data_IF_686843962321
#
_entry.id   IF_686843962321
#
_cell.length_a   1.000
_cell.length_b   1.000
_cell.length_c   1.000
_cell.angle_alpha   90.00
_cell.angle_beta   90.00
_cell.angle_gamma   90.00
#
_symmetry.space_group_name_H-M   'P 1'
#
loop_
_entity.id
_entity.type
_entity.pdbx_description
1 polymer ?
#
# COMPACT_ATOMS: atom_id res chain seq x y z
N UNK A 1 -19.35 22.85 -25.73
CA UNK A 1 -20.52 21.22 -26.07
C UNK A 1 -21.02 20.94 -24.90
N UNK A 2 -22.20 20.36 -24.64
CA UNK A 2 -22.33 19.49 -23.55
C UNK A 2 -21.55 18.47 -23.73
N UNK A 3 -20.72 18.26 -22.37
CA UNK A 3 -20.14 17.05 -22.45
C UNK A 3 -20.95 15.67 -22.57
N UNK A 4 -20.48 14.44 -23.14
CA UNK A 4 -21.30 13.08 -23.52
C UNK A 4 -20.65 12.20 -22.28
N UNK A 5 -21.38 11.93 -21.18
CA UNK A 5 -20.86 10.47 -20.63
C UNK A 5 -21.59 9.35 -21.34
N UNK A 6 -20.55 8.24 -21.90
CA UNK A 6 -20.75 6.90 -21.91
C UNK A 6 -20.42 5.78 -21.19
N UNK A 7 -21.35 4.84 -20.57
CA UNK A 7 -21.09 3.98 -20.00
C UNK A 7 -20.62 2.64 -20.82
N UNK A 8 -19.67 2.07 -20.71
CA UNK A 8 -19.10 0.94 -21.72
C UNK A 8 -19.05 0.15 -20.60
N UNK A 9 -18.69 -1.36 -21.48
CA UNK A 9 -18.20 -2.60 -20.44
C UNK A 9 -17.27 -2.89 -21.48
N UNK A 10 -15.89 -2.86 -21.76
CA UNK A 10 -15.06 -3.11 -22.37
C UNK A 10 -13.91 -3.45 -21.86
N UNK A 11 -13.93 -2.82 -20.72
CA UNK A 11 -12.17 -3.04 -19.55
C UNK A 11 -11.90 -4.37 -19.37
N UNK A 12 -10.96 -4.58 -19.06
CA UNK A 12 -10.36 -6.04 -19.39
C UNK A 12 -9.07 -5.56 -18.00
N UNK A 13 -9.50 -6.52 -17.29
CA UNK A 13 -8.35 -7.09 -15.81
C UNK A 13 -7.81 -8.50 -15.83
N UNK A 14 -6.93 -8.79 -15.52
CA UNK A 14 -6.12 -9.70 -15.23
C UNK A 14 -5.32 -9.96 -14.08
N UNK A 15 -5.89 -11.47 -13.19
CA UNK A 15 -5.16 -11.44 -11.93
C UNK A 15 -4.48 -13.07 -12.50
N UNK A 16 -3.39 -13.08 -12.07
CA UNK A 16 -2.55 -14.51 -12.23
C UNK A 16 -1.88 -14.76 -10.28
N UNK A 17 -1.73 -15.63 -10.21
CA UNK A 17 -1.39 -15.93 -8.44
C UNK A 17 -1.09 -17.51 -8.31
N UNK A 18 -0.26 -17.57 -7.64
CA UNK A 18 0.48 -18.80 -6.82
C UNK A 18 0.40 -18.19 -5.51
N UNK A 19 0.12 -19.06 -4.62
CA UNK A 19 0.04 -19.54 -3.22
C UNK A 19 0.21 -20.85 -2.71
N UNK A 20 1.61 -20.41 -1.69
CA UNK A 20 2.16 -21.46 -0.94
C UNK A 20 2.00 -21.76 0.50
N UNK A 21 0.75 -22.65 1.11
CA UNK A 21 0.69 -22.89 2.72
C UNK A 21 1.37 -23.74 3.24
N UNK A 22 2.04 -23.49 4.21
CA UNK A 22 2.97 -24.59 4.87
C UNK A 22 2.04 -24.23 6.67
N UNK A 23 1.67 -25.72 7.38
CA UNK A 23 0.81 -26.05 8.24
C UNK A 23 1.66 -27.01 8.81
N UNK A 24 2.35 -26.89 10.16
CA UNK A 24 3.09 -27.81 11.34
C UNK A 24 3.10 -27.87 12.38
N UNK A 25 3.45 -28.63 13.37
CA UNK A 25 3.61 -28.19 14.46
C UNK A 25 5.14 -29.12 14.49
N UNK A 26 6.03 -27.93 14.98
CA UNK A 26 7.61 -27.90 15.21
C UNK A 26 8.09 -28.07 16.60
N UNK A 27 9.49 -29.57 16.58
CA UNK A 27 9.80 -30.06 17.85
C UNK A 27 8.84 -30.28 19.26
N UNK A 28 7.21 -30.46 18.85
CA UNK A 28 6.55 -30.80 20.43
C UNK A 28 5.81 -29.37 21.00
N UNK A 29 6.89 -27.88 20.76
CA UNK A 29 6.57 -26.56 21.46
C UNK A 29 6.26 -25.31 20.55
N UNK A 30 6.24 -25.90 19.15
CA UNK A 30 6.01 -24.57 17.99
C UNK A 30 5.11 -25.19 17.20
N UNK A 31 3.81 -24.62 17.02
CA UNK A 31 2.88 -24.38 16.25
C UNK A 31 3.23 -23.14 14.85
N UNK A 32 2.72 -23.11 13.54
CA UNK A 32 3.68 -22.73 12.89
C UNK A 32 2.79 -22.85 11.77
N UNK A 33 2.27 -21.41 11.26
CA UNK A 33 1.63 -21.38 9.97
C UNK A 33 2.33 -20.10 9.24
N UNK A 34 2.79 -20.77 7.67
CA UNK A 34 3.16 -19.83 6.80
C UNK A 34 2.51 -19.71 5.46
N UNK A 35 2.05 -18.66 4.98
CA UNK A 35 1.41 -18.53 3.72
C UNK A 35 2.12 -17.57 2.76
N UNK A 36 2.88 -17.77 1.74
CA UNK A 36 3.43 -16.90 0.75
C UNK A 36 2.31 -16.85 -0.66
N UNK A 37 1.91 -16.04 -1.13
CA UNK A 37 1.67 -15.51 -2.49
C UNK A 37 2.47 -14.36 -3.61
N UNK A 38 2.85 -15.39 -4.57
CA UNK A 38 3.42 -14.65 -5.77
C UNK A 38 2.25 -13.78 -6.32
N UNK A 39 1.42 -12.76 -6.93
CA UNK A 39 0.79 -12.12 -7.47
C UNK A 39 0.87 -11.53 -8.97
N UNK A 40 0.24 -11.43 -9.24
CA UNK A 40 0.09 -10.02 -10.77
C UNK A 40 -1.09 -9.62 -10.83
N UNK A 41 -1.53 -8.30 -10.70
CA UNK A 41 -2.93 -8.01 -11.05
C UNK A 41 -2.65 -6.90 -12.02
N UNK A 42 -3.23 -6.91 -13.05
CA UNK A 42 -3.26 -6.08 -14.26
C UNK A 42 -4.87 -5.34 -14.93
N UNK A 43 -5.00 -4.41 -14.81
CA UNK A 43 -5.76 -3.82 -15.48
C UNK A 43 -5.51 -2.76 -16.60
N UNK A 44 -6.83 -2.33 -17.57
CA UNK A 44 -6.64 -1.11 -18.42
C UNK A 44 -7.51 -0.16 -17.72
N UNK A 45 -7.38 1.38 -17.77
CA UNK A 45 -7.78 2.07 -17.37
C UNK A 45 -7.16 3.41 -16.92
N UNK A 46 -7.46 4.87 -16.14
CA UNK A 46 -7.08 5.23 -15.35
C UNK A 46 -8.04 5.62 -13.71
N UNK A 47 -7.18 5.47 -13.05
CA UNK A 47 -7.07 5.78 -11.71
C UNK A 47 -7.63 7.15 -11.59
N UNK A 48 -9.24 7.12 -11.51
CA UNK A 48 -9.46 8.89 -10.97
C UNK A 48 -9.44 9.02 -9.77
N UNK A 49 -9.13 8.86 -8.83
CA UNK A 49 -8.71 9.13 -7.54
C UNK A 49 -8.98 7.87 -6.73
N UNK A 50 -8.29 7.80 -5.60
CA UNK A 50 -8.31 6.23 -4.66
C UNK A 50 -9.74 6.44 -3.84
N UNK A 51 -10.61 6.73 -4.26
CA UNK A 51 -11.79 6.70 -3.44
C UNK A 51 -13.06 5.71 -4.54
N UNK A 52 -12.73 5.29 -5.41
CA UNK A 52 -13.19 5.08 -6.15
C UNK A 52 -13.18 4.24 -7.69
N UNK A 53 -12.12 3.54 -7.42
CA UNK A 53 -11.26 2.46 -8.16
C UNK A 53 -12.54 1.86 -9.11
N UNK A 54 -13.79 1.59 -8.86
CA UNK A 54 -14.67 0.99 -9.71
C UNK A 54 -15.62 2.03 -10.67
N UNK A 55 -15.02 3.27 -10.45
CA UNK A 55 -15.31 4.15 -11.72
C UNK A 55 -14.26 4.76 -12.81
N UNK A 56 -13.60 3.70 -13.00
CA UNK A 56 -12.35 4.02 -13.82
C UNK A 56 -13.09 3.93 -15.01
N UNK A 57 -12.63 5.03 -15.66
CA UNK A 57 -12.67 5.20 -17.03
C UNK A 57 -11.16 5.04 -18.18
N UNK A 58 -11.64 4.99 -19.23
CA UNK A 58 -10.38 4.93 -20.32
C UNK A 58 -9.83 6.49 -20.10
N UNK A 59 -8.50 6.45 -20.01
CA UNK A 59 -7.90 7.80 -19.85
C UNK A 59 -7.62 9.14 -20.90
N UNK A 60 -7.85 8.11 -22.03
CA UNK A 60 -8.06 9.10 -23.48
C UNK A 60 -9.34 8.52 -23.92
N UNK A 61 -10.58 9.16 -24.03
CA UNK A 61 -11.89 8.52 -24.88
C UNK A 61 -11.59 8.75 -26.27
N UNK A 62 -10.44 8.95 -26.61
CA UNK A 62 -10.50 9.36 -28.26
C UNK A 62 -9.36 8.09 -28.47
N UNK A 63 -8.56 7.86 -27.55
CA UNK A 63 -8.14 6.63 -27.54
C UNK A 63 -8.26 5.59 -26.74
N UNK A 64 -9.19 4.87 -26.71
CA UNK A 64 -9.22 3.74 -25.27
C UNK A 64 -8.45 2.80 -25.61
N UNK A 65 -7.89 2.53 -24.53
CA UNK A 65 -6.54 1.19 -24.39
C UNK A 65 -5.49 1.75 -25.20
N UNK A 66 -5.03 3.48 -25.28
CA UNK A 66 -3.84 3.64 -25.28
C UNK A 66 -2.62 3.01 -24.84
N UNK A 67 -1.68 2.90 -25.68
CA UNK A 67 0.13 2.82 -25.26
C UNK A 67 0.27 3.20 -23.48
N UNK A 68 0.50 2.48 -22.68
CA UNK A 68 0.68 3.21 -21.17
C UNK A 68 -0.59 2.59 -20.49
N UNK A 69 -1.79 2.45 -20.88
CA UNK A 69 -2.70 2.65 -19.96
C UNK A 69 -2.94 1.39 -19.66
N UNK A 70 -2.29 0.52 -19.54
CA UNK A 70 -2.62 -0.96 -19.76
C UNK A 70 -1.20 -0.95 -18.36
N UNK A 71 -1.61 -1.41 -16.96
CA UNK A 71 -0.63 -1.71 -16.09
C UNK A 71 -0.62 -2.48 -15.13
N UNK A 72 0.01 -2.28 -13.99
CA UNK A 72 -0.48 -3.28 -12.93
C UNK A 72 -1.86 -2.79 -12.07
N UNK A 73 -2.53 -2.80 -11.17
CA UNK A 73 -3.92 -2.57 -10.66
C UNK A 73 -3.27 -2.00 -9.34
N UNK A 74 -3.67 -0.63 -8.96
CA UNK A 74 -3.16 -0.30 -8.01
C UNK A 74 -3.87 -1.10 -6.29
N UNK A 75 -4.07 -2.43 -6.89
CA UNK A 75 -4.10 -3.45 -5.56
C UNK A 75 -2.92 -4.59 -6.29
N UNK A 76 -2.24 -4.46 -6.73
CA UNK A 76 -0.93 -5.18 -7.29
C UNK A 76 -0.31 -5.25 -6.28
N UNK A 77 -0.36 -6.33 -4.93
CA UNK A 77 0.90 -7.05 -4.12
C UNK A 77 1.21 -7.94 -4.74
N UNK A 78 2.63 -8.15 -5.05
CA UNK A 78 3.46 -8.61 -6.28
C UNK A 78 3.81 -9.83 -5.32
N UNK A 79 4.81 -9.91 -4.13
CA UNK A 79 4.33 -10.84 -3.03
C UNK A 79 4.18 -10.30 -1.84
N UNK A 80 3.25 -11.28 -1.14
CA UNK A 80 2.55 -11.01 0.30
C UNK A 80 3.18 -12.48 1.07
N UNK A 81 3.88 -12.36 2.26
CA UNK A 81 4.18 -13.36 3.13
C UNK A 81 3.74 -13.42 4.46
N UNK A 82 2.72 -14.19 4.85
CA UNK A 82 2.38 -13.77 6.65
C UNK A 82 2.72 -15.38 6.85
N UNK A 83 3.29 -15.23 8.29
CA UNK A 83 3.82 -15.96 8.97
C UNK A 83 3.38 -16.05 10.30
N UNK A 84 2.28 -16.72 10.95
CA UNK A 84 2.21 -16.84 12.37
C UNK A 84 2.51 -18.08 13.25
N UNK A 85 2.33 -17.91 14.40
CA UNK A 85 2.66 -19.05 15.61
C UNK A 85 2.78 -18.93 16.62
N UNK A 86 2.66 -20.16 17.63
CA UNK A 86 2.62 -20.30 19.18
C UNK A 86 3.84 -20.82 19.61
N UNK A 87 4.57 -20.59 20.54
CA UNK A 87 5.57 -21.03 20.78
C UNK A 87 4.80 -21.58 22.50
N UNK A 88 4.96 -22.99 22.75
CA UNK A 88 4.79 -22.99 24.11
C UNK A 88 6.32 -22.97 25.19
N UNK A 89 6.26 -22.31 25.80
CA UNK A 89 7.49 -21.97 26.70
C UNK A 89 7.32 -22.65 28.14
N UNK A 90 8.66 -23.08 28.70
CA UNK A 90 8.45 -23.58 30.25
C UNK A 90 6.98 -23.16 30.76
N UNK A 91 6.88 -23.74 32.15
CA UNK A 91 6.20 -23.12 33.31
C UNK A 91 4.85 -22.61 32.72
N UNK A 92 4.31 -22.81 31.28
CA UNK A 92 3.14 -22.84 31.00
C UNK A 92 2.62 -21.57 30.66
N UNK A 93 3.74 -20.86 30.05
CA UNK A 93 3.80 -19.28 29.44
C UNK A 93 3.76 -19.62 27.51
N UNK A 94 2.96 -19.06 26.68
CA UNK A 94 2.29 -18.99 25.29
C UNK A 94 3.07 -17.70 24.93
N UNK A 95 3.77 -18.13 23.66
CA UNK A 95 4.32 -16.90 23.27
C UNK A 95 3.86 -16.78 21.66
N UNK A 96 2.87 -16.23 21.28
CA UNK A 96 2.33 -16.35 19.92
C UNK A 96 3.20 -14.53 19.11
N UNK A 97 3.29 -14.90 17.84
CA UNK A 97 3.37 -13.76 17.06
C UNK A 97 2.36 -13.90 15.28
N UNK A 98 2.47 -12.69 14.83
CA UNK A 98 1.85 -12.85 13.76
C UNK A 98 2.83 -11.66 12.69
N UNK A 99 3.61 -12.19 11.79
CA UNK A 99 4.55 -11.62 10.60
C UNK A 99 3.62 -11.14 9.44
N UNK A 100 4.17 -10.18 9.12
CA UNK A 100 3.49 -9.90 7.22
C UNK A 100 4.48 -9.33 6.75
N UNK A 101 4.50 -9.37 5.46
CA UNK A 101 4.92 -8.81 4.80
C UNK A 101 4.48 -8.47 3.62
N UNK A 102 4.44 -7.30 2.98
CA UNK A 102 3.83 -7.19 1.88
C UNK A 102 4.61 -6.39 0.63
N UNK A 103 5.00 -6.70 -0.44
CA UNK A 103 5.56 -5.42 -1.54
C UNK A 103 4.79 -4.38 -2.08
N UNK A 104 5.35 -3.49 -1.60
CA UNK A 104 4.52 -2.02 -2.48
C UNK A 104 3.52 -1.68 -2.87
N UNK A 105 2.35 -1.62 -2.79
CA UNK A 105 1.18 -0.89 -3.51
C UNK A 105 2.24 0.12 -5.12
N UNK A 106 1.40 -0.58 -6.25
CA UNK A 106 2.01 0.62 -7.18
C UNK A 106 0.64 1.91 -7.50
N UNK A 107 0.83 2.74 -7.74
CA UNK A 107 0.96 4.42 -8.42
C UNK A 107 1.00 5.06 -9.28
N UNK A 108 0.09 5.39 -9.69
CA UNK A 108 0.20 6.34 -11.29
C UNK A 108 0.78 7.98 -10.50
N UNK A 109 1.56 8.40 -11.22
CA UNK A 109 2.71 9.92 -10.81
C UNK A 109 1.37 10.95 -12.13
N UNK A 110 0.67 11.91 -11.26
CA UNK A 110 -0.34 12.15 -12.14
C UNK A 110 0.09 13.85 -11.93
N UNK A 111 -0.34 14.37 -12.90
CA UNK A 111 -0.36 16.30 -13.10
C UNK A 111 -1.30 17.34 -13.28
N UNK A 112 -1.39 18.51 -12.85
CA UNK A 112 -2.70 19.08 -12.74
C UNK A 112 -2.60 19.43 -14.28
N UNK A 113 -1.50 19.53 -15.13
CA UNK A 113 -1.73 20.00 -16.48
C UNK A 113 -2.22 19.19 -17.25
N UNK A 114 -3.34 19.79 -18.42
CA UNK A 114 -3.63 19.11 -19.64
C UNK A 114 -2.98 18.43 -20.50
N UNK A 115 -2.27 17.37 -20.77
CA UNK A 115 -1.12 16.71 -21.40
C UNK A 115 -2.02 16.25 -22.66
N UNK A 116 -3.07 15.89 -22.44
CA UNK A 116 -3.66 14.90 -23.40
C UNK A 116 -4.78 15.67 -24.33
N UNK A 117 -4.74 17.20 -23.63
CA UNK A 117 -5.69 18.16 -24.62
C UNK A 117 -7.10 17.76 -24.59
N UNK A 118 -7.77 17.02 -23.76
CA UNK A 118 -8.97 16.98 -23.38
C UNK A 118 -9.76 17.96 -22.75
N UNK A 119 -9.20 18.54 -22.26
CA UNK A 119 -9.67 19.99 -21.09
C UNK A 119 -10.00 19.37 -19.57
N UNK A 120 -9.60 18.21 -19.52
CA UNK A 120 -9.34 17.50 -17.74
C UNK A 120 -8.29 17.60 -17.70
N UNK A 121 -7.59 17.97 -16.72
CA UNK A 121 -5.90 18.34 -16.10
C UNK A 121 -5.74 17.37 -15.28
N UNK A 122 -7.21 16.73 -14.44
CA UNK A 122 -6.69 16.45 -12.75
C UNK A 122 -6.41 14.93 -12.76
N UNK A 123 -6.32 14.24 -13.85
CA UNK A 123 -5.84 12.85 -14.11
C UNK A 123 -5.46 12.74 -15.05
N UNK A 124 -4.59 13.52 -15.66
CA UNK A 124 -3.43 13.44 -17.17
C UNK A 124 -1.61 12.91 -16.04
N UNK A 125 -1.63 11.95 -16.69
CA UNK A 125 -0.37 11.19 -16.06
C UNK A 125 1.12 12.26 -16.70
N UNK A 126 1.50 12.32 -15.58
CA UNK A 126 3.04 13.28 -15.61
C UNK A 126 3.87 12.85 -16.93
N UNK A 127 4.63 13.46 -17.58
CA UNK A 127 5.63 13.82 -18.46
C UNK A 127 6.89 13.53 -17.84
N UNK A 128 7.39 12.92 -17.78
CA UNK A 128 9.31 12.55 -17.32
C UNK A 128 9.89 12.58 -18.82
N UNK A 129 11.18 13.62 -18.77
CA UNK A 129 12.38 13.61 -19.78
C UNK A 129 11.62 13.39 -21.21
N UNK A 130 10.25 13.78 -21.44
CA UNK A 130 9.26 14.03 -22.91
C UNK A 130 8.93 12.84 -22.80
N UNK A 131 8.36 11.52 -22.02
CA UNK A 131 7.41 10.30 -21.92
C UNK A 131 6.46 10.28 -21.01
N UNK A 132 5.54 10.38 -21.34
CA UNK A 132 4.56 9.87 -20.49
C UNK A 132 4.21 8.84 -19.81
N UNK A 133 3.96 8.49 -17.92
CA UNK A 133 4.19 7.65 -17.56
C UNK A 133 3.07 6.58 -17.64
N UNK A 134 3.52 5.29 -17.41
CA UNK A 134 2.68 4.01 -17.61
C UNK A 134 1.60 4.66 -16.44
N UNK A 135 0.13 3.76 -16.33
CA UNK A 135 -0.14 3.24 -15.44
C UNK A 135 0.35 2.43 -13.87
N UNK A 136 0.48 2.81 -13.08
CA UNK A 136 0.84 2.40 -12.17
C UNK A 136 2.38 1.83 -12.18
N UNK A 137 2.66 2.41 -12.80
CA UNK A 137 4.81 2.45 -12.73
C UNK A 137 5.44 2.32 -11.56
N UNK A 138 5.15 3.34 -10.62
CA UNK A 138 5.94 3.52 -9.54
C UNK A 138 5.38 2.63 -8.69
N UNK A 139 6.52 2.62 -7.54
CA UNK A 139 5.95 1.74 -6.70
C UNK A 139 6.20 2.53 -5.50
N UNK A 140 4.99 2.58 -4.41
CA UNK A 140 5.66 3.19 -2.57
C UNK A 140 6.81 2.40 -1.89
N UNK A 141 6.13 2.38 -0.35
CA UNK A 141 7.00 1.69 0.48
C UNK A 141 6.34 0.34 0.74
N UNK A 142 6.95 -0.83 1.38
CA UNK A 142 6.85 -2.21 1.80
C UNK A 142 5.91 -2.28 2.62
N UNK A 143 4.88 -3.05 3.03
CA UNK A 143 4.40 -2.88 4.44
C UNK A 143 5.21 -4.23 5.02
N UNK A 144 5.49 -3.91 6.46
CA UNK A 144 5.94 -4.75 6.97
C UNK A 144 5.53 -4.57 8.48
N UNK A 145 5.02 -5.52 9.17
CA UNK A 145 4.26 -5.85 10.30
C UNK A 145 4.45 -6.86 11.32
N UNK A 146 4.89 -7.13 12.74
CA UNK A 146 5.14 -7.97 13.28
C UNK A 146 4.33 -7.62 14.76
N UNK A 147 3.21 -8.50 15.32
CA UNK A 147 2.57 -8.80 16.10
C UNK A 147 3.13 -9.86 16.93
N UNK A 148 3.04 -9.38 18.62
CA UNK A 148 3.44 -10.72 19.42
C UNK A 148 2.53 -10.30 21.11
N UNK A 149 2.14 -11.44 21.19
CA UNK A 149 1.99 -11.64 22.63
C UNK A 149 2.04 -13.02 23.54
N UNK A 150 2.06 -12.26 25.31
CA UNK A 150 2.70 -13.72 25.74
C UNK A 150 1.29 -13.46 26.83
N UNK A 151 1.32 -14.62 26.74
CA UNK A 151 -0.14 -15.47 27.22
C UNK A 151 1.04 -16.64 29.01
N UNK A 152 0.03 -16.60 30.00
CA UNK A 152 -0.04 -17.77 30.60
C UNK A 152 -1.48 -17.99 31.38
N UNK A 153 -1.63 -19.42 30.85
CA UNK A 153 -3.30 -19.81 31.12
C UNK A 153 -2.85 -20.64 32.13
N UNK A 154 -3.68 -20.72 33.61
CA UNK A 154 -3.50 -21.36 34.72
C UNK A 154 -5.13 -21.70 35.00
N UNK A 155 -5.45 -22.51 35.48
CA UNK A 155 -6.64 -23.16 36.23
C UNK A 155 -6.91 -22.72 37.42
N UNK A 156 -7.94 -22.56 37.62
CA UNK A 156 -8.37 -22.05 39.63
C UNK A 156 -9.66 -23.16 39.65
N UNK A 157 -9.12 -24.27 40.08
CA UNK A 157 -10.00 -25.14 40.82
C UNK A 157 -10.27 -25.80 39.33
N UNK A 158 -11.47 -26.76 39.43
CA UNK A 158 -12.02 -27.64 38.80
C UNK A 158 -12.72 -27.07 36.94
N UNK A 159 -13.22 -25.85 36.74
CA UNK A 159 -13.99 -25.01 36.36
C UNK A 159 -13.89 -23.74 35.51
N UNK A 160 -12.70 -23.30 36.41
CA UNK A 160 -12.45 -21.86 35.86
C UNK A 160 -11.06 -21.96 35.32
N UNK A 161 -10.90 -21.06 34.18
CA UNK A 161 -9.31 -21.11 33.42
C UNK A 161 -9.22 -19.69 33.53
N UNK A 162 -7.92 -19.20 33.44
CA UNK A 162 -7.88 -17.67 33.63
C UNK A 162 -6.45 -17.50 32.58
N UNK A 163 -6.30 -16.64 31.76
CA UNK A 163 -5.58 -16.36 30.88
C UNK A 163 -4.81 -14.39 30.97
N UNK A 164 -4.09 -13.98 31.69
CA UNK A 164 -3.15 -13.38 31.19
C UNK A 164 -2.92 -13.24 30.61
N UNK A 165 -3.05 -11.68 29.54
CA UNK A 165 -1.94 -11.75 28.67
C UNK A 165 -1.29 -10.05 28.43
N UNK A 166 -0.46 -10.14 27.85
CA UNK A 166 -0.26 -9.01 26.87
C UNK A 166 0.42 -9.29 25.85
N UNK A 167 -0.04 -7.69 24.99
CA UNK A 167 -0.13 -7.84 23.48
C UNK A 167 0.74 -6.86 22.79
N UNK A 168 1.53 -6.85 21.73
CA UNK A 168 2.31 -5.61 21.39
C UNK A 168 1.81 -5.81 19.84
N UNK A 169 1.08 -4.66 19.07
CA UNK A 169 1.03 -4.03 17.97
C UNK A 169 2.37 -3.58 17.01
N UNK A 170 2.25 -4.00 15.50
CA UNK A 170 2.98 -3.02 15.00
C UNK A 170 4.93 -2.94 16.05
N UNK A 171 5.18 -4.28 16.61
CA UNK A 171 6.45 -4.14 17.53
C UNK A 171 8.00 -3.74 17.16
N UNK A 172 7.75 -3.09 16.41
CA UNK A 172 8.85 -2.15 15.03
C UNK A 172 8.37 -1.56 14.88
N UNK A 173 7.45 -0.75 15.57
CA UNK A 173 6.70 0.53 15.28
C UNK A 173 7.62 1.05 13.82
N UNK A 174 7.12 0.07 12.69
CA UNK A 174 7.29 0.47 11.47
C UNK A 174 6.05 1.52 10.84
N UNK A 175 6.46 2.45 10.10
CA UNK A 175 5.36 3.01 9.25
C UNK A 175 5.33 2.49 8.47
N UNK A 176 4.20 2.34 7.77
CA UNK A 176 3.33 1.41 6.85
C UNK A 176 2.49 2.28 6.22
N UNK A 177 2.53 3.38 5.12
CA UNK A 177 1.55 4.35 4.45
C UNK A 177 0.98 3.55 3.29
N UNK A 178 1.76 1.95 3.20
CA UNK A 178 0.71 1.76 2.14
C UNK A 178 0.62 2.42 1.17
N UNK A 179 -0.72 2.68 0.45
CA UNK A 179 -0.43 3.19 -0.71
C UNK A 179 -1.08 4.56 -0.67
N UNK A 180 -1.17 5.62 0.51
CA UNK A 180 -1.42 6.97 0.73
C UNK A 180 0.10 7.66 0.63
N UNK A 181 0.31 8.16 -0.50
CA UNK A 181 1.08 8.64 -1.06
C UNK A 181 0.79 9.88 -1.71
N UNK A 182 1.42 11.00 -1.84
CA UNK A 182 0.85 11.90 -2.62
C UNK A 182 1.21 11.92 -3.75
N UNK A 183 0.36 11.67 -4.84
CA UNK A 183 1.48 11.50 -6.49
C UNK A 183 1.20 12.72 -7.50
N UNK A 184 0.20 13.22 -7.11
CA UNK A 184 -0.06 14.59 -7.95
C UNK A 184 1.65 15.37 -8.12
N UNK A 185 2.46 15.83 -8.82
CA UNK A 185 3.58 16.23 -9.18
C UNK A 185 3.75 17.66 -8.28
N UNK A 186 2.41 18.45 -8.29
CA UNK A 186 2.32 19.88 -8.21
C UNK A 186 2.11 20.13 -6.91
N UNK A 187 1.52 18.88 -5.81
CA UNK A 187 1.33 18.75 -4.17
C UNK A 187 2.95 18.14 -3.62
N UNK A 188 4.10 17.66 -4.22
CA UNK A 188 4.65 17.29 -4.23
C UNK A 188 5.91 18.35 -2.96
N UNK A 189 6.22 17.85 -1.94
CA UNK A 189 7.36 18.88 -0.70
C UNK A 189 8.10 19.50 -1.65
N UNK A 190 9.36 18.71 -2.41
CA UNK A 190 10.01 19.29 -3.43
C UNK A 190 9.53 19.67 -4.84
N UNK A 191 9.95 21.22 -5.72
CA UNK A 191 9.29 21.23 -6.50
C UNK A 191 9.77 20.54 -7.25
N UNK A 192 9.20 20.74 -9.05
CA UNK A 192 9.75 20.29 -9.78
C UNK A 192 9.59 21.66 -10.69
N UNK A 193 10.60 20.91 -11.91
CA UNK A 193 11.29 22.59 -12.83
C UNK A 193 10.40 22.86 -13.71
N UNK A 194 9.47 21.46 -14.16
CA UNK A 194 7.97 21.71 -14.97
C UNK A 194 7.15 20.85 -14.69
N UNK A 195 5.88 21.40 -15.06
CA UNK A 195 4.57 20.72 -14.30
C UNK A 195 4.43 19.51 -15.30
N UNK A 196 4.13 20.21 -16.93
CA UNK A 196 4.08 19.86 -18.24
C UNK A 196 5.13 18.45 -18.63
N UNK A 197 6.79 18.90 -18.36
CA UNK A 197 7.39 18.03 -18.67
C UNK A 197 8.84 18.26 -17.27
N UNK A 198 8.69 16.53 -17.25
CA UNK A 198 9.43 16.95 -15.81
C UNK A 198 10.55 16.74 -16.18
N UNK A 199 11.48 17.32 -15.82
CA UNK A 199 13.68 16.59 -16.37
C UNK A 199 14.16 17.11 -15.30
N UNK A 200 13.81 17.87 -14.34
CA UNK A 200 14.67 18.18 -12.88
C UNK A 200 13.76 18.36 -11.12
N UNK A 201 14.05 17.82 -10.69
CA UNK A 201 13.48 18.71 -8.97
C UNK A 201 14.71 19.49 -8.84
N UNK A 202 13.87 20.88 -8.41
CA UNK A 202 14.57 21.77 -7.36
C UNK A 202 14.78 21.57 -6.55
N UNK A 203 16.07 21.79 -6.05
CA UNK A 203 16.82 22.04 -4.56
C UNK A 203 16.43 23.02 -3.78
N UNK A 204 15.74 24.29 -4.54
CA UNK A 204 15.59 25.01 -3.98
C UNK A 204 14.33 26.03 -4.48
N UNK A 205 13.20 26.59 -3.66
CA UNK A 205 12.00 26.94 -4.52
C UNK A 205 12.54 28.00 -5.57
N UNK A 206 13.32 28.49 -5.82
CA UNK A 206 13.57 29.66 -6.56
C UNK A 206 14.05 28.47 -8.38
N UNK A 207 14.44 27.10 -7.78
CA UNK A 207 14.90 26.22 -8.86
C UNK A 207 16.21 26.57 -9.71
N UNK A 208 17.04 27.37 -8.67
CA UNK A 208 18.43 27.93 -8.81
C UNK A 208 19.62 26.51 -9.04
N UNK A 209 19.47 25.69 -8.45
CA UNK A 209 19.79 24.27 -8.08
C UNK A 209 18.56 23.11 -8.10
N UNK A 210 18.92 22.52 -8.96
CA UNK A 210 18.34 21.08 -9.34
C UNK A 210 18.76 20.18 -9.66
N UNK A 211 18.55 18.69 -9.15
CA UNK A 211 18.81 17.67 -10.02
C UNK A 211 17.98 16.70 -11.02
N UNK A 212 18.64 16.07 -11.83
CA UNK A 212 18.00 15.22 -12.93
C UNK A 212 16.96 14.54 -12.11
N UNK A 213 15.83 13.94 -12.69
CA UNK A 213 14.84 13.25 -12.24
C UNK A 213 15.38 11.68 -12.21
N UNK A 214 15.51 11.09 -11.57
CA UNK A 214 15.96 9.54 -12.00
C UNK A 214 15.07 8.63 -10.52
N UNK A 215 14.90 9.19 -9.77
CA UNK A 215 13.66 8.81 -8.65
C UNK A 215 12.80 9.32 -8.05
N UNK A 216 11.58 9.08 -8.38
CA UNK A 216 10.24 9.77 -7.38
C UNK A 216 10.15 9.28 -6.41
N UNK A 217 11.05 7.92 -5.57
CA UNK A 217 10.46 7.56 -4.28
C UNK A 217 10.65 8.05 -3.31
N UNK A 218 11.97 9.04 -3.20
CA UNK A 218 12.34 9.56 -2.03
C UNK A 218 11.99 10.82 -1.54
N UNK A 219 11.19 11.50 -2.94
CA UNK A 219 10.08 12.93 -3.07
C UNK A 219 8.87 12.64 -2.53
N UNK A 220 7.81 11.28 -2.56
CA UNK A 220 6.79 10.81 -2.22
C UNK A 220 6.54 10.90 -0.33
N UNK A 221 5.86 11.93 0.23
CA UNK A 221 4.97 11.71 1.35
C UNK A 221 4.03 10.84 1.48
N UNK A 222 3.92 10.09 2.53
CA UNK A 222 2.67 9.47 3.02
C UNK A 222 1.69 10.34 3.22
N UNK A 223 0.31 10.29 3.00
CA UNK A 223 -0.67 11.22 2.92
C UNK A 223 -0.82 11.73 4.54
N UNK A 224 -1.07 11.00 5.14
CA UNK A 224 -0.95 11.27 6.79
C UNK A 224 0.08 12.40 7.84
N UNK A 225 1.24 12.39 6.46
CA UNK A 225 2.61 13.04 6.79
C UNK A 225 1.72 15.00 6.49
N UNK A 226 0.89 14.63 5.69
CA UNK A 226 0.66 16.04 5.13
C UNK A 226 -0.27 16.96 6.53
N UNK A 227 -0.94 16.28 7.14
CA UNK A 227 -1.48 16.70 8.33
C UNK A 227 -2.79 15.87 8.69
N UNK A 228 -4.12 16.29 8.86
CA UNK A 228 -5.37 16.19 9.29
C UNK A 228 -6.04 15.73 8.14
N UNK A 229 -5.89 16.30 6.54
CA UNK A 229 -6.22 16.67 5.80
C UNK A 229 -6.84 15.22 5.36
N UNK A 230 -6.02 14.14 5.67
CA UNK A 230 -6.91 13.05 5.48
C UNK A 230 -7.35 12.03 6.56
N UNK A 231 -7.11 12.70 7.91
CA UNK A 231 -7.42 11.63 9.03
C UNK A 231 -7.31 11.01 9.67
N UNK A 232 -7.19 10.49 11.07
CA UNK A 232 -6.81 9.29 11.42
C UNK A 232 -7.00 7.77 10.81
N UNK A 233 -5.98 7.28 10.48
CA UNK A 233 -6.61 5.52 9.64
C UNK A 233 -6.64 5.66 8.28
N UNK A 234 -5.79 6.99 7.35
CA UNK A 234 -5.52 6.55 6.32
C UNK A 234 -4.14 6.07 6.13
N UNK A 235 -2.97 5.72 7.05
CA UNK A 235 -2.27 5.42 6.72
C UNK A 235 -2.43 3.09 7.17
N UNK A 236 -2.08 2.63 6.65
CA UNK A 236 -2.07 1.07 6.51
C UNK A 236 -1.28 0.70 7.60
N UNK A 237 -2.04 0.01 8.66
CA UNK A 237 -1.19 -0.51 9.79
C UNK A 237 -1.16 0.33 11.27
N UNK A 238 -0.77 0.38 12.44
CA UNK A 238 -1.26 1.05 13.29
C UNK A 238 0.61 2.02 14.28
N UNK A 239 0.55 2.18 14.54
CA UNK A 239 1.81 2.88 15.54
C UNK A 239 1.86 1.59 16.66
N UNK A 240 2.86 1.35 17.26
CA UNK A 240 3.52 0.36 18.60
C UNK A 240 2.47 1.08 19.03
N UNK A 241 1.66 -0.04 19.52
CA UNK A 241 0.74 -0.24 20.49
C UNK A 241 1.02 -1.60 21.49
N UNK A 242 0.46 -1.16 22.63
CA UNK A 242 0.55 -2.82 23.46
C UNK A 242 -0.73 -2.15 24.62
N UNK A 243 -1.45 -3.71 24.76
CA UNK A 243 -2.12 -3.69 25.52
C UNK A 243 -2.08 -5.15 26.77
N UNK A 244 -2.96 -4.24 27.69
CA UNK A 244 -2.68 -6.10 28.54
C UNK A 244 -3.97 -6.63 29.05
N UNK A 245 -4.30 -7.52 29.39
CA UNK A 245 -5.63 -8.61 29.67
C UNK A 245 -6.15 -9.77 30.15
N UNK A 246 -6.85 -10.55 30.25
CA UNK A 246 -7.26 -11.48 30.62
C UNK A 246 -8.30 -12.15 30.25
N UNK A 247 -8.53 -13.42 29.70
CA UNK A 247 -8.79 -14.23 29.15
C UNK A 247 -9.62 -15.13 30.13
N UNK A 248 -10.70 -15.11 30.41
CA UNK A 248 -11.50 -16.15 31.89
C UNK A 248 -12.37 -17.07 31.45
N UNK A 249 -12.67 -18.37 31.67
CA UNK A 249 -13.23 -19.36 30.96
C UNK A 249 -13.89 -19.87 31.48
N UNK A 250 -15.64 -20.53 32.14
CA UNK A 250 -15.87 -21.02 33.24
C UNK A 250 -16.71 -21.95 32.43
#
# INVERSE_FOLDING_TARGET
>A
MPDVAVFRSDNRSRYDAMTVHLQGHLARRLDLIANYTLASAKTWGCVLGELFDYVDGVCNPLDAFGKGDFGPSGEDVRDRGVVAGVFYLPDGFEFSWLGQAETARPFTLTTPVDVNGLGDAQDDRAVVNGVQTSLDEFRGTPYIQMDARVARPFTLGERVAVSPFIEFFNLFNRNNPGANYVTDIAALPEHVNNLYNVTAICENAACTESAPVTNFKPLLVPAGALGDFFGPGTTVGIPFAAQFGARVTF
#
